data_IF_510098075418
#
_entry.id   IF_510098075418
#
_cell.length_a   1.000
_cell.length_b   1.000
_cell.length_c   1.000
_cell.angle_alpha   90.00
_cell.angle_beta   90.00
_cell.angle_gamma   90.00
#
_symmetry.space_group_name_H-M   'P 1'
#
loop_
_entity.id
_entity.type
_entity.pdbx_description
1 polymer ?
#
# COMPACT_ATOMS: atom_id res chain seq x y z
N UNK A 1 47.72 -25.54 -14.26
CA UNK A 1 47.53 -24.40 -14.01
C UNK A 1 46.13 -24.00 -14.57
N UNK A 2 44.94 -24.58 -14.54
CA UNK A 2 43.94 -25.10 -15.30
C UNK A 2 42.58 -25.90 -14.28
N UNK A 3 42.84 -25.60 -13.28
CA UNK A 3 42.09 -26.54 -12.10
C UNK A 3 41.27 -25.28 -10.78
N UNK A 4 41.52 -24.00 -10.77
CA UNK A 4 41.50 -23.01 -9.60
C UNK A 4 40.22 -22.00 -10.30
N UNK A 5 39.41 -22.18 -11.31
CA UNK A 5 38.47 -21.37 -12.08
C UNK A 5 37.11 -22.11 -11.57
N UNK A 6 37.20 -22.93 -11.24
CA UNK A 6 35.46 -24.12 -11.31
C UNK A 6 35.05 -24.00 -9.83
N UNK A 7 35.39 -23.72 -8.86
CA UNK A 7 34.90 -24.00 -7.63
C UNK A 7 34.13 -23.36 -7.11
N UNK A 8 33.14 -21.33 -7.11
CA UNK A 8 32.87 -20.64 -6.95
C UNK A 8 31.32 -20.48 -7.52
N UNK A 9 31.19 -21.16 -8.16
CA UNK A 9 29.52 -21.29 -8.57
C UNK A 9 29.14 -22.04 -7.58
N UNK A 10 28.61 -21.78 -6.05
CA UNK A 10 27.49 -22.42 -5.77
C UNK A 10 26.47 -21.85 -5.62
N UNK A 11 25.60 -22.60 -6.44
CA UNK A 11 23.76 -21.94 -6.40
C UNK A 11 23.46 -21.70 -5.45
N UNK A 12 23.62 -20.02 -5.44
CA UNK A 12 22.76 -19.40 -4.08
C UNK A 12 21.42 -19.35 -5.14
N UNK A 13 20.78 -20.10 -5.57
CA UNK A 13 19.62 -20.12 -6.65
C UNK A 13 18.78 -21.40 -4.98
N UNK A 14 19.37 -21.81 -4.83
CA UNK A 14 18.91 -22.96 -3.79
C UNK A 14 18.21 -22.45 -2.53
N UNK A 15 18.56 -21.06 -1.87
CA UNK A 15 17.85 -20.56 -0.40
C UNK A 15 16.43 -20.42 -0.83
N UNK A 16 15.41 -21.02 -0.62
CA UNK A 16 13.93 -21.21 -0.81
C UNK A 16 13.56 -19.74 -0.44
N UNK A 17 13.36 -18.99 -1.48
CA UNK A 17 12.49 -17.19 -2.17
C UNK A 17 11.80 -17.25 -0.12
N UNK A 18 12.25 -16.33 0.47
CA UNK A 18 11.31 -15.96 1.47
C UNK A 18 10.35 -16.29 1.38
N UNK A 19 9.76 -16.86 2.21
CA UNK A 19 8.19 -17.30 2.19
C UNK A 19 7.57 -15.78 2.74
N UNK A 20 6.80 -15.47 1.35
CA UNK A 20 6.08 -14.35 0.94
C UNK A 20 4.87 -13.90 2.67
N UNK A 21 4.45 -13.51 2.85
CA UNK A 21 3.47 -13.18 4.11
C UNK A 21 2.21 -13.19 3.84
N UNK A 22 1.96 -14.06 2.45
CA UNK A 22 0.60 -14.22 1.71
C UNK A 22 0.57 -15.37 1.82
N UNK A 23 -0.99 -15.91 2.21
CA UNK A 23 -1.96 -17.10 1.70
C UNK A 23 -1.80 -17.61 0.47
N UNK A 24 -1.46 -18.65 0.10
CA UNK A 24 -1.70 -19.41 -0.97
C UNK A 24 -3.27 -19.82 -0.81
N UNK A 25 -4.39 -18.86 -2.01
CA UNK A 25 -6.07 -19.25 -1.65
C UNK A 25 -6.18 -20.10 -2.73
N UNK A 26 -7.14 -20.84 -1.80
CA UNK A 26 -8.01 -22.10 -2.55
C UNK A 26 -8.79 -21.48 -3.52
N UNK A 27 -9.21 -22.07 -4.84
CA UNK A 27 -10.04 -21.34 -5.49
C UNK A 27 -11.11 -20.65 -5.52
N UNK A 28 -11.91 -21.73 -4.28
CA UNK A 28 -13.55 -20.40 -3.47
C UNK A 28 -12.76 -19.49 -2.98
N UNK A 29 -11.99 -19.17 -2.20
CA UNK A 29 -11.52 -17.69 -2.04
C UNK A 29 -10.83 -16.90 -2.50
N UNK A 30 -10.78 -17.34 -4.20
CA UNK A 30 -9.85 -16.08 -4.85
C UNK A 30 -10.99 -15.16 -5.30
N UNK A 31 -12.23 -16.77 -5.96
CA UNK A 31 -13.92 -15.88 -6.61
C UNK A 31 -14.22 -15.01 -5.23
N UNK A 32 -14.09 -15.08 -4.05
CA UNK A 32 -14.32 -14.35 -2.90
C UNK A 32 -13.96 -12.99 -2.97
N UNK A 33 -12.31 -13.11 -3.12
CA UNK A 33 -11.45 -11.60 -3.17
C UNK A 33 -11.79 -11.09 -4.66
N UNK A 34 -11.92 -12.01 -6.18
CA UNK A 34 -12.64 -11.53 -7.34
C UNK A 34 -13.70 -10.49 -6.76
N UNK A 35 -14.59 -11.06 -6.34
CA UNK A 35 -16.46 -10.54 -6.17
C UNK A 35 -16.19 -9.07 -4.71
N UNK A 36 -15.25 -9.20 -4.07
CA UNK A 36 -15.19 -8.22 -3.11
C UNK A 36 -14.40 -7.24 -3.95
N UNK A 37 -13.32 -7.60 -4.52
CA UNK A 37 -12.70 -6.40 -5.77
C UNK A 37 -13.48 -5.75 -6.42
N UNK A 38 -14.53 -6.07 -7.51
CA UNK A 38 -15.38 -6.24 -8.19
C UNK A 38 -16.53 -5.17 -7.21
N UNK A 39 -17.04 -5.27 -6.09
CA UNK A 39 -17.71 -4.90 -5.39
C UNK A 39 -16.69 -3.23 -4.88
N UNK A 40 -15.68 -3.47 -4.70
CA UNK A 40 -14.62 -2.28 -4.26
C UNK A 40 -14.33 -1.21 -5.77
N UNK A 41 -14.47 -1.93 -6.49
CA UNK A 41 -14.21 -1.26 -7.77
C UNK A 41 -15.94 -0.45 -7.72
N UNK A 42 -16.61 -0.55 -8.15
CA UNK A 42 -18.27 -0.50 -8.22
C UNK A 42 -18.55 1.02 -7.41
N UNK A 43 -18.22 0.28 -6.10
CA UNK A 43 -18.21 1.47 -4.68
C UNK A 43 -17.54 2.87 -5.43
N UNK A 44 -16.25 2.59 -5.87
CA UNK A 44 -15.32 3.54 -6.32
C UNK A 44 -15.74 4.20 -7.44
N UNK A 45 -16.30 3.85 -8.46
CA UNK A 45 -16.68 3.96 -9.68
C UNK A 45 -18.30 4.38 -9.77
N UNK A 46 -18.96 4.30 -8.67
CA UNK A 46 -20.11 5.18 -8.09
C UNK A 46 -19.72 6.81 -7.34
N UNK A 47 -19.16 6.30 -6.38
CA UNK A 47 -18.48 7.55 -5.75
C UNK A 47 -17.45 8.89 -6.63
N UNK A 48 -16.79 8.26 -7.95
CA UNK A 48 -16.34 9.26 -8.32
C UNK A 48 -16.60 9.74 -9.22
N UNK A 49 -17.60 9.24 -10.00
CA UNK A 49 -18.72 10.00 -11.40
C UNK A 49 -19.58 10.21 -10.75
N UNK A 50 -20.25 9.95 -8.94
CA UNK A 50 -21.45 10.36 -9.05
C UNK A 50 -22.66 9.91 -10.10
N UNK A 51 -23.07 8.61 -10.11
CA UNK A 51 -23.77 7.72 -10.94
C UNK A 51 -25.31 8.27 -10.35
N UNK A 52 -25.63 8.96 -9.02
CA UNK A 52 -26.72 9.45 -8.88
C UNK A 52 -27.68 9.94 -9.48
N UNK A 53 -26.91 10.73 -10.62
CA UNK A 53 -27.67 11.12 -11.97
C UNK A 53 -28.90 9.65 -12.52
N UNK A 54 -28.20 8.64 -12.48
CA UNK A 54 -28.83 7.67 -13.36
C UNK A 54 -29.29 6.95 -12.35
N UNK A 55 -29.06 6.79 -11.31
CA UNK A 55 -29.78 5.66 -10.34
C UNK A 55 -30.77 6.68 -9.25
N UNK A 56 -30.91 8.10 -9.34
CA UNK A 56 -31.64 9.02 -8.41
C UNK A 56 -31.27 8.93 -6.90
N UNK A 57 -30.10 8.40 -6.20
CA UNK A 57 -29.38 8.27 -5.49
C UNK A 57 -28.30 8.52 -4.77
N UNK A 58 -28.36 9.95 -4.30
CA UNK A 58 -26.74 10.10 -4.34
C UNK A 58 -25.88 9.81 -2.68
N UNK A 59 -24.44 8.76 -2.64
CA UNK A 59 -24.36 8.23 -1.74
C UNK A 59 -23.51 9.30 -0.65
N UNK A 60 -23.74 9.65 1.09
CA UNK A 60 -23.20 9.97 1.48
C UNK A 60 -21.48 9.55 1.48
N UNK A 61 -20.85 11.00 1.59
CA UNK A 61 -19.31 10.24 1.61
C UNK A 61 -18.71 9.28 2.72
N UNK A 62 -19.47 9.59 4.15
CA UNK A 62 -19.19 8.90 5.26
C UNK A 62 -19.62 7.38 4.42
N UNK A 63 -21.10 6.72 4.65
CA UNK A 63 -21.49 5.86 3.36
C UNK A 63 -20.48 5.35 2.72
N UNK A 64 -20.27 5.47 1.73
CA UNK A 64 -18.81 5.39 0.67
C UNK A 64 -17.78 5.03 1.72
N UNK A 65 -17.35 5.42 2.63
CA UNK A 65 -16.10 5.02 3.53
C UNK A 65 -16.50 4.07 4.11
N UNK A 66 -17.52 3.49 4.52
CA UNK A 66 -17.83 2.38 5.52
C UNK A 66 -17.66 1.44 4.60
N UNK A 67 -18.26 1.62 3.47
CA UNK A 67 -18.51 0.39 2.90
C UNK A 67 -17.55 -0.25 2.02
N UNK A 68 -16.64 0.76 1.47
CA UNK A 68 -15.31 0.50 0.40
C UNK A 68 -14.19 -0.28 2.10
N UNK A 69 -14.49 0.55 3.38
CA UNK A 69 -13.67 -0.12 4.55
C UNK A 69 -13.74 -1.39 4.62
N UNK A 70 -15.22 -1.72 4.82
CA UNK A 70 -15.25 -3.11 5.29
C UNK A 70 -15.14 -3.96 4.61
N UNK A 71 -15.05 -4.15 3.01
CA UNK A 71 -14.85 -5.05 1.96
C UNK A 71 -13.55 -4.70 2.13
N UNK A 72 -12.78 -4.15 2.01
CA UNK A 72 -10.84 -3.66 2.01
C UNK A 72 -10.69 -4.55 3.27
N UNK A 73 -11.13 -4.51 4.45
CA UNK A 73 -10.79 -5.10 5.51
C UNK A 73 -10.93 -6.38 5.48
N UNK A 74 -12.35 -6.69 4.98
CA UNK A 74 -12.40 -8.67 4.75
C UNK A 74 -11.69 -8.55 4.44
N UNK A 75 -10.80 -8.16 3.10
CA UNK A 75 -9.70 -8.61 1.89
C UNK A 75 -8.36 -8.79 2.52
N UNK A 76 -8.04 -8.01 3.90
CA UNK A 76 -6.80 -8.05 4.88
C UNK A 76 -6.85 -9.29 5.67
N UNK A 77 -8.00 -9.97 6.58
CA UNK A 77 -8.49 -11.36 7.00
C UNK A 77 -8.23 -12.14 6.20
N UNK A 78 -8.43 -12.54 4.56
CA UNK A 78 -8.20 -13.40 3.90
C UNK A 78 -6.90 -13.34 3.24
N UNK A 79 -5.97 -12.32 3.31
CA UNK A 79 -4.89 -12.29 2.46
C UNK A 79 -3.30 -12.79 3.41
N UNK A 80 -3.65 -11.65 4.38
CA UNK A 80 -2.99 -11.88 5.48
C UNK A 80 -3.23 -12.57 6.70
N UNK A 81 -2.03 -14.07 6.98
CA UNK A 81 -1.95 -14.67 7.91
C UNK A 81 -1.62 -14.00 9.47
N UNK A 82 -2.11 -14.77 10.56
CA UNK A 82 -2.69 -14.05 11.81
C UNK A 82 -0.80 -13.84 12.69
N UNK A 83 -0.50 -14.95 12.25
CA UNK A 83 1.07 -15.80 12.50
C UNK A 83 1.58 -16.60 11.32
N UNK A 84 3.21 -16.90 11.72
CA UNK A 84 4.05 -17.15 10.66
C UNK A 84 3.50 -19.09 10.77
N UNK A 85 2.66 -19.29 11.84
CA UNK A 85 2.58 -20.69 11.94
C UNK A 85 0.62 -20.73 11.72
N UNK A 86 0.36 -19.77 11.08
CA UNK A 86 -1.17 -19.76 10.91
C UNK A 86 -1.70 -21.11 9.40
N UNK A 87 -2.40 -21.40 9.19
CA UNK A 87 -2.88 -22.16 8.24
C UNK A 87 -2.20 -21.79 7.02
N UNK A 88 -2.04 -21.97 6.13
CA UNK A 88 -2.23 -21.62 4.98
C UNK A 88 -3.67 -21.31 4.10
N UNK A 89 -4.94 -22.12 4.54
CA UNK A 89 -6.50 -21.83 4.30
C UNK A 89 -6.92 -20.98 5.05
N UNK A 90 -7.76 -19.77 4.45
CA UNK A 90 -8.70 -19.00 5.64
C UNK A 90 -9.21 -20.35 6.92
N UNK A 91 -8.85 -19.51 8.42
CA UNK A 91 -9.20 -20.23 9.30
C UNK A 91 -10.89 -19.51 9.63
N UNK A 92 -11.70 -20.85 10.49
CA UNK A 92 -12.99 -20.34 11.03
C UNK A 92 -13.06 -18.86 12.01
N UNK A 93 -11.55 -18.56 12.33
CA UNK A 93 -12.02 -17.46 12.90
C UNK A 93 -11.81 -16.06 12.55
N UNK A 94 -10.86 -16.06 11.42
CA UNK A 94 -10.85 -14.53 10.17
C UNK A 94 -12.45 -15.29 9.77
N UNK A 95 -13.22 -15.89 9.16
CA UNK A 95 -14.32 -16.06 8.74
C UNK A 95 -15.20 -15.52 9.78
N UNK A 96 -15.06 -15.73 10.98
CA UNK A 96 -16.15 -15.18 11.79
C UNK A 96 -15.83 -13.82 12.34
N UNK A 97 -14.53 -12.86 12.11
CA UNK A 97 -14.20 -11.71 12.29
C UNK A 97 -14.69 -11.10 11.29
N UNK A 98 -14.44 -11.86 9.84
CA UNK A 98 -15.22 -11.02 8.59
C UNK A 98 -16.67 -11.03 8.54
N UNK A 99 -17.83 -11.87 9.41
CA UNK A 99 -18.79 -11.41 9.38
C UNK A 99 -19.10 -10.92 10.57
N UNK A 100 -18.05 -10.40 11.51
CA UNK A 100 -17.94 -9.20 11.91
C UNK A 100 -18.07 -7.64 11.60
N UNK A 101 -17.14 -7.90 10.81
CA UNK A 101 -16.65 -6.83 10.01
C UNK A 101 -17.64 -6.34 9.22
N UNK A 102 -18.52 -7.62 8.47
CA UNK A 102 -19.69 -7.35 7.58
C UNK A 102 -21.17 -6.68 8.47
N UNK A 103 -21.35 -7.22 9.21
CA UNK A 103 -22.30 -6.55 10.35
C UNK A 103 -22.30 -5.24 10.50
N UNK A 104 -20.91 -4.80 11.31
CA UNK A 104 -20.72 -3.15 12.04
C UNK A 104 -20.63 -2.78 10.92
N UNK A 105 -19.69 -2.69 9.69
CA UNK A 105 -20.26 -1.56 8.66
C UNK A 105 -21.15 -1.65 7.58
N UNK A 106 -21.94 -2.54 8.14
CA UNK A 106 -23.35 -2.74 7.01
C UNK A 106 -23.97 -1.77 7.80
N UNK A 107 -24.05 -1.54 9.69
CA UNK A 107 -24.23 -1.04 10.59
C UNK A 107 -23.92 0.37 10.86
N UNK A 108 -22.81 0.58 10.53
CA UNK A 108 -22.27 2.07 9.93
C UNK A 108 -22.65 3.20 8.81
N UNK A 109 -23.05 2.19 7.66
CA UNK A 109 -23.29 2.37 6.31
C UNK A 109 -24.67 2.31 6.24
N UNK A 110 -25.49 1.89 6.86
CA UNK A 110 -27.34 2.15 7.21
C UNK A 110 -27.33 3.57 8.12
N UNK A 111 -26.52 3.54 9.26
CA UNK A 111 -27.00 4.83 10.08
C UNK A 111 -25.89 6.11 9.78
N UNK A 112 -25.53 6.18 8.41
CA UNK A 112 -23.82 6.98 8.12
C UNK A 112 -24.76 8.03 8.39
N UNK A 113 -25.56 8.55 7.86
CA UNK A 113 -26.17 10.14 7.90
C UNK A 113 -26.94 10.43 9.42
N UNK A 114 -26.85 9.36 10.47
CA UNK A 114 -27.62 9.82 12.01
C UNK A 114 -25.90 9.89 12.43
N UNK A 115 -25.42 8.88 12.02
CA UNK A 115 -23.66 9.03 13.02
C UNK A 115 -23.18 10.57 12.52
N UNK A 116 -23.39 11.23 11.70
CA UNK A 116 -23.08 12.19 11.57
C UNK A 116 -23.96 13.15 12.12
N UNK A 117 -24.89 13.49 11.89
CA UNK A 117 -26.40 14.39 12.61
C UNK A 117 -26.19 14.62 14.08
N UNK A 118 -26.02 13.47 14.55
CA UNK A 118 -26.29 12.95 15.94
C UNK A 118 -25.06 13.25 16.53
N UNK A 119 -23.59 13.66 16.00
CA UNK A 119 -22.61 13.61 16.32
C UNK A 119 -21.81 12.87 17.47
N UNK A 120 -22.17 11.32 16.80
CA UNK A 120 -22.24 10.26 17.34
C UNK A 120 -20.19 10.45 17.80
N UNK A 121 -19.64 11.33 17.00
CA UNK A 121 -18.13 11.03 17.45
C UNK A 121 -17.49 12.04 18.84
N UNK A 122 -18.96 12.22 19.30
CA UNK A 122 -18.85 12.96 20.81
C UNK A 122 -19.90 11.85 21.96
N UNK A 123 -20.89 11.59 21.21
CA UNK A 123 -21.44 11.27 21.99
C UNK A 123 -22.36 9.85 21.01
N UNK A 124 -21.84 8.97 21.27
CA UNK A 124 -22.77 8.00 20.43
C UNK A 124 -23.45 7.12 21.61
N UNK A 125 -24.66 6.72 20.81
CA UNK A 125 -25.22 5.26 21.69
C UNK A 125 -24.12 4.24 22.42
N UNK A 126 -24.86 3.39 23.55
CA UNK A 126 -24.38 2.52 23.99
C UNK A 126 -24.03 1.52 22.82
N UNK A 127 -24.80 1.36 22.19
CA UNK A 127 -24.22 0.03 20.44
C UNK A 127 -23.52 0.94 19.80
N UNK A 128 -22.95 1.71 20.18
CA UNK A 128 -21.67 2.60 18.87
C UNK A 128 -21.05 2.83 19.33
N UNK A 129 -21.13 2.97 21.02
CA UNK A 129 -19.64 2.51 21.68
C UNK A 129 -18.93 1.35 21.47
N UNK A 130 -19.75 0.47 21.50
CA UNK A 130 -19.15 -1.07 21.65
C UNK A 130 -18.64 -1.11 20.28
N UNK A 131 -19.67 -1.08 19.43
CA UNK A 131 -19.14 -1.18 17.89
C UNK A 131 -18.17 -0.68 17.54
N UNK A 132 -17.83 0.92 18.48
CA UNK A 132 -16.18 1.28 17.77
C UNK A 132 -14.75 0.65 18.33
N UNK A 133 -15.14 0.51 19.78
CA UNK A 133 -14.46 -0.66 20.18
C UNK A 133 -13.84 -1.85 19.87
N UNK A 134 -15.18 -2.69 19.48
CA UNK A 134 -14.87 -3.57 18.45
C UNK A 134 -13.79 -3.10 16.88
N UNK A 135 -14.63 -2.34 16.23
CA UNK A 135 -13.69 -1.88 15.08
C UNK A 135 -12.57 -1.53 15.43
N UNK A 136 -12.10 -0.66 16.42
CA UNK A 136 -10.75 -0.39 16.84
C UNK A 136 -9.67 -1.19 16.85
N UNK A 137 -10.25 -2.49 17.74
CA UNK A 137 -9.46 -3.95 18.19
C UNK A 137 -8.98 -4.55 16.50
N UNK A 138 -10.41 -4.52 15.96
CA UNK A 138 -9.92 -5.21 14.61
C UNK A 138 -9.38 -4.57 13.65
N UNK A 139 -9.16 -3.24 13.34
CA UNK A 139 -8.19 -2.43 12.57
C UNK A 139 -6.82 -2.63 13.36
N UNK A 140 -6.61 -2.54 14.61
CA UNK A 140 -5.25 -2.36 15.26
C UNK A 140 -4.49 -4.24 14.39
N UNK A 141 -6.12 -5.17 14.94
CA UNK A 141 -5.29 -6.50 14.51
C UNK A 141 -5.07 -6.22 13.04
N UNK A 142 -5.74 -5.78 12.24
CA UNK A 142 -5.64 -5.65 10.68
C UNK A 142 -4.30 -4.83 10.26
N UNK A 143 -3.81 -3.88 10.88
CA UNK A 143 -2.59 -2.79 11.18
C UNK A 143 -1.32 -4.08 11.15
N UNK A 144 -1.77 -4.97 12.36
CA UNK A 144 -0.38 -5.73 12.71
C UNK A 144 -0.41 -6.69 11.77
N UNK A 145 -1.21 -7.62 11.23
CA UNK A 145 -0.96 -8.20 9.80
C UNK A 145 -0.82 -7.83 9.06
N UNK A 146 -1.06 -7.06 8.06
CA UNK A 146 -0.69 -5.77 7.17
C UNK A 146 1.12 -5.06 7.32
N UNK A 147 1.20 -4.73 8.38
CA UNK A 147 2.31 -3.82 9.03
C UNK A 147 3.47 -5.14 9.17
N UNK A 148 3.11 -5.73 10.56
CA UNK A 148 3.76 -6.39 11.46
C UNK A 148 3.95 -5.41 12.75
N UNK A 149 4.68 -6.05 13.91
CA UNK A 149 4.64 -5.82 15.05
C UNK A 149 5.05 -4.40 15.22
N UNK A 150 6.40 -4.38 14.63
CA UNK A 150 6.31 -2.59 14.64
C UNK A 150 5.39 -1.81 13.89
N UNK A 151 4.85 -1.62 12.79
CA UNK A 151 3.53 -0.81 12.77
C UNK A 151 2.37 -0.92 14.08
N UNK A 152 2.60 -2.30 14.45
CA UNK A 152 1.20 -2.03 15.65
C UNK A 152 1.54 -1.41 16.67
N UNK A 153 2.83 -1.57 17.02
CA UNK A 153 3.33 -0.97 18.60
C UNK A 153 3.29 0.45 18.55
N UNK A 154 3.67 1.50 17.29
CA UNK A 154 3.74 2.89 17.04
C UNK A 154 1.93 3.22 17.30
N UNK A 155 1.41 2.65 16.31
CA UNK A 155 -0.22 2.72 16.36
C UNK A 155 -1.05 2.45 17.62
N UNK A 156 -0.78 1.23 18.35
CA UNK A 156 -0.91 0.90 19.78
C UNK A 156 -1.05 2.34 20.65
N UNK A 157 0.96 2.78 20.69
CA UNK A 157 0.96 3.32 21.58
C UNK A 157 0.16 5.16 21.14
N UNK A 158 -0.05 5.59 19.97
CA UNK A 158 -0.42 6.75 19.73
C UNK A 158 -1.69 6.91 19.70
N UNK A 159 -2.68 5.61 19.37
CA UNK A 159 -3.92 5.45 19.59
C UNK A 159 -4.52 5.53 21.30
N UNK A 160 -3.79 4.66 21.94
CA UNK A 160 -3.64 5.03 23.45
C UNK A 160 -3.33 5.91 24.07
N UNK A 161 -2.57 6.84 23.22
CA UNK A 161 -2.19 8.29 24.15
C UNK A 161 -3.02 9.31 24.68
N UNK A 162 -3.98 9.20 24.06
CA UNK A 162 -5.04 10.01 24.90
C UNK A 162 -5.72 9.59 26.26
N UNK A 163 -5.89 8.25 26.47
CA UNK A 163 -6.04 7.83 27.52
C UNK A 163 -5.15 7.87 28.64
N UNK A 164 -4.07 7.87 28.65
CA UNK A 164 -3.28 8.56 30.03
C UNK A 164 -2.63 9.36 29.45
N UNK A 165 -2.80 10.71 29.04
CA UNK A 165 -1.90 11.57 28.74
C UNK A 165 -1.98 12.18 29.61
N UNK A 166 -2.88 12.68 30.59
CA UNK A 166 -2.59 12.88 32.03
C UNK A 166 -1.75 12.71 32.83
N UNK A 167 -0.60 11.11 32.75
CA UNK A 167 0.50 11.14 33.38
C UNK A 167 1.59 11.27 32.98
N UNK A 168 1.52 11.94 31.96
CA UNK A 168 2.88 12.08 31.11
C UNK A 168 3.63 13.58 31.82
N UNK A 169 5.05 13.77 31.44
CA UNK A 169 5.45 15.16 31.91
C UNK A 169 4.60 16.32 31.37
N UNK A 170 4.72 17.64 32.13
CA UNK A 170 4.42 18.55 31.04
C UNK A 170 3.97 18.66 30.13
N UNK A 171 5.20 18.81 29.44
CA UNK A 171 5.97 19.32 28.36
C UNK A 171 5.05 18.37 27.01
N UNK A 172 4.02 17.45 27.83
CA UNK A 172 3.70 16.09 26.80
C UNK A 172 2.24 15.94 27.62
N UNK A 173 2.19 16.59 28.33
CA UNK A 173 0.25 15.91 29.32
C UNK A 173 -0.58 16.67 28.42
N UNK A 174 -1.82 15.84 28.71
CA UNK A 174 -2.96 16.55 27.83
C UNK A 174 -4.26 15.98 28.88
N UNK A 175 -5.61 16.42 28.78
CA UNK A 175 -6.72 16.29 29.20
C UNK A 175 -6.78 14.16 28.65
N UNK A 176 -6.83 13.82 30.28
CA UNK A 176 -7.42 12.43 29.76
C UNK A 176 -8.90 12.11 29.08
N UNK A 177 -8.83 11.47 28.49
CA UNK A 177 -10.26 10.27 27.54
C UNK A 177 -10.34 9.86 27.74
N UNK A 178 -11.47 9.03 28.24
CA UNK A 178 -11.99 7.89 28.81
C UNK A 178 -11.83 6.70 27.25
N UNK A 179 -11.42 5.18 27.25
CA UNK A 179 -11.31 4.58 26.64
C UNK A 179 -12.52 4.33 25.28
N UNK A 180 -13.98 4.57 25.93
CA UNK A 180 -14.96 4.07 25.43
C UNK A 180 -14.84 5.88 24.13
N UNK A 181 -14.49 7.05 24.89
CA UNK A 181 -14.49 7.89 23.98
C UNK A 181 -13.50 8.26 23.15
N UNK A 182 -12.38 7.65 23.39
CA UNK A 182 -11.22 7.33 22.10
C UNK A 182 -11.79 6.45 21.31
N UNK A 183 -12.46 5.13 21.53
CA UNK A 183 -13.17 4.85 20.48
C UNK A 183 -13.57 5.26 19.21
N UNK A 184 -14.54 5.78 19.77
CA UNK A 184 -15.98 6.78 18.65
C UNK A 184 -15.12 7.63 18.36
N UNK A 185 -14.12 8.45 18.95
CA UNK A 185 -13.66 9.50 18.19
C UNK A 185 -12.67 8.49 17.42
N UNK A 186 -11.87 7.48 17.43
CA UNK A 186 -10.81 6.80 16.49
C UNK A 186 -11.64 6.45 15.66
N UNK A 187 -13.25 6.12 15.76
CA UNK A 187 -13.99 5.06 14.47
C UNK A 187 -14.76 6.13 13.99
N UNK A 188 -15.66 6.91 14.53
CA UNK A 188 -16.91 7.63 14.05
C UNK A 188 -16.42 9.26 14.03
N UNK A 189 -14.92 9.50 14.19
CA UNK A 189 -14.59 11.50 14.27
C UNK A 189 -13.31 11.44 12.70
N UNK A 190 -13.75 12.49 12.30
CA UNK A 190 -13.25 13.12 10.50
C UNK A 190 -12.00 12.87 10.48
N UNK A 191 -10.93 12.76 11.71
CA UNK A 191 -9.39 13.28 12.05
C UNK A 191 -8.78 11.67 12.14
N UNK A 192 -9.11 10.93 12.52
CA UNK A 192 -8.85 9.43 12.55
C UNK A 192 -8.86 8.26 11.78
N UNK A 193 -9.77 7.49 11.85
CA UNK A 193 -9.15 5.80 10.97
C UNK A 193 -10.18 6.48 9.23
N UNK A 194 -11.55 7.23 9.25
CA UNK A 194 -11.38 7.68 8.37
C UNK A 194 -11.13 9.45 8.03
N UNK A 195 -10.03 9.51 8.48
CA UNK A 195 -9.34 11.19 8.28
C UNK A 195 -8.83 11.39 6.78
N UNK A 196 -7.82 11.96 6.54
CA UNK A 196 -7.26 12.96 5.50
C UNK A 196 -7.05 11.59 4.62
N UNK A 197 -6.11 10.60 5.21
CA UNK A 197 -5.12 9.89 4.54
C UNK A 197 -6.12 8.95 3.70
N UNK A 198 -7.37 7.77 4.79
CA UNK A 198 -8.52 7.49 4.16
C UNK A 198 -8.86 8.10 3.33
N UNK A 199 -9.58 9.20 3.22
CA UNK A 199 -10.29 9.86 2.31
C UNK A 199 -9.78 9.69 0.86
N UNK A 200 -8.39 10.90 1.10
CA UNK A 200 -7.59 10.40 -0.04
C UNK A 200 -7.17 9.23 -0.73
N UNK A 201 -7.21 7.98 -0.21
CA UNK A 201 -6.85 6.83 -0.73
C UNK A 201 -8.26 6.57 -1.65
N UNK A 202 -9.08 6.68 -1.11
CA UNK A 202 -10.49 5.95 -1.22
C UNK A 202 -11.13 7.06 -2.25
N UNK A 203 -10.96 8.40 -2.28
CA UNK A 203 -11.08 9.16 -3.25
C UNK A 203 -10.18 9.24 -5.14
N UNK A 204 -8.79 9.35 -4.38
CA UNK A 204 -8.07 9.30 -5.65
C UNK A 204 -7.03 8.25 -6.02
N UNK A 205 -6.14 7.81 -4.42
CA UNK A 205 -5.60 6.82 -4.99
C UNK A 205 -5.72 5.52 -5.34
N UNK A 206 -6.88 5.01 -5.14
CA UNK A 206 -7.49 3.28 -5.31
C UNK A 206 -7.94 3.73 -6.75
N UNK A 207 -8.34 4.71 -7.45
CA UNK A 207 -8.76 4.45 -8.95
C UNK A 207 -7.48 4.36 -9.65
N UNK A 208 -6.25 5.29 -9.01
CA UNK A 208 -5.25 5.37 -9.73
C UNK A 208 -4.56 3.58 -9.62
N UNK A 209 -4.42 3.13 -8.37
CA UNK A 209 -4.19 2.25 -8.25
C UNK A 209 -4.69 0.68 -9.17
N UNK A 210 -5.65 0.61 -9.21
CA UNK A 210 -6.86 -0.10 -10.38
C UNK A 210 -6.22 0.45 -11.85
N UNK A 211 -5.94 1.38 -12.26
CA UNK A 211 -5.72 1.74 -13.61
C UNK A 211 -4.41 1.03 -13.58
N UNK A 212 -3.25 1.38 -12.26
CA UNK A 212 -1.54 0.83 -12.50
C UNK A 212 -1.88 -0.90 -12.24
N UNK A 213 -2.56 -1.25 -12.00
CA UNK A 213 -2.69 -2.71 -12.19
C UNK A 213 -3.02 -3.29 -13.32
N UNK A 214 -4.62 -3.01 -13.83
CA UNK A 214 -4.67 -3.16 -15.00
C UNK A 214 -4.09 -3.03 -16.07
N UNK A 215 -3.23 -1.63 -16.15
CA UNK A 215 -2.06 -1.62 -17.84
C UNK A 215 -0.76 -2.42 -16.99
N UNK A 216 -0.78 -3.04 -16.10
CA UNK A 216 0.20 -4.11 -15.51
C UNK A 216 0.08 -5.47 -16.29
N UNK A 217 -1.16 -5.44 -16.21
CA UNK A 217 -2.24 -7.12 -16.98
C UNK A 217 -2.26 -7.22 -18.21
N UNK A 218 -2.51 -6.01 -18.68
CA UNK A 218 -2.61 -5.79 -20.74
C UNK A 218 -1.22 -5.89 -20.90
N UNK A 219 0.02 -5.98 -20.00
CA UNK A 219 0.99 -6.20 -20.63
C UNK A 219 1.79 -4.91 -20.74
N UNK A 220 1.75 -3.58 -20.52
CA UNK A 220 2.47 -2.78 -19.80
C UNK A 220 3.66 -2.76 -19.03
N UNK A 221 3.99 -3.95 -18.51
CA UNK A 221 5.27 -4.20 -17.66
C UNK A 221 5.94 -4.86 -18.73
N UNK A 222 5.77 -5.50 -19.36
CA UNK A 222 6.89 -5.86 -20.34
C UNK A 222 7.07 -4.91 -21.84
N UNK A 223 6.23 -4.34 -22.01
CA UNK A 223 6.34 -3.12 -22.88
C UNK A 223 7.53 -1.98 -22.17
N UNK A 224 7.24 -1.63 -21.02
CA UNK A 224 8.00 -0.36 -20.42
C UNK A 224 9.68 -1.02 -20.26
N UNK A 225 10.00 -2.76 -19.98
CA UNK A 225 11.32 -3.23 -20.02
C UNK A 225 11.62 -3.51 -21.29
N UNK A 226 10.80 -3.97 -21.93
CA UNK A 226 11.10 -3.96 -23.94
C UNK A 226 11.98 -2.09 -24.26
N UNK A 227 11.12 -0.89 -23.83
CA UNK A 227 11.48 0.22 -24.34
C UNK A 227 12.48 0.69 -23.47
N UNK A 228 12.91 0.16 -22.35
CA UNK A 228 14.44 0.30 -21.65
C UNK A 228 15.56 -0.09 -22.45
N UNK A 229 15.49 -1.52 -22.78
CA UNK A 229 15.97 -2.11 -23.61
C UNK A 229 16.65 -1.79 -24.91
N UNK A 230 15.37 -1.19 -25.52
CA UNK A 230 15.64 -1.06 -26.35
C UNK A 230 16.43 0.92 -26.93
N UNK A 231 16.15 1.29 -25.96
CA UNK A 231 16.36 2.68 -25.56
C UNK A 231 18.00 2.65 -25.14
N UNK A 232 18.40 1.83 -24.16
CA UNK A 232 19.43 1.75 -23.20
C UNK A 232 20.41 0.26 -23.42
N UNK A 233 19.66 -0.39 -23.41
CA UNK A 233 20.38 -1.81 -23.97
C UNK A 233 21.64 -2.14 -24.73
N UNK A 234 21.81 -1.05 -25.87
CA UNK A 234 23.06 -0.87 -26.44
C UNK A 234 24.10 -0.05 -26.28
N UNK A 235 23.74 0.68 -24.65
CA UNK A 235 24.69 1.49 -24.47
C UNK A 235 25.57 0.59 -23.41
N UNK A 236 26.96 1.68 -23.32
CA UNK A 236 27.93 1.15 -22.51
C UNK A 236 27.52 0.83 -21.19
N UNK A 237 27.23 -0.05 -20.44
CA UNK A 237 26.49 -0.38 -19.27
C UNK A 237 24.90 -0.46 -19.26
N UNK A 238 24.20 -0.94 -20.39
CA UNK A 238 22.93 -0.62 -20.82
C UNK A 238 22.08 -1.91 -19.67
N UNK A 239 22.24 -3.22 -19.68
CA UNK A 239 21.53 -4.17 -18.31
C UNK A 239 21.75 -2.65 -16.95
N UNK A 240 22.21 -2.42 -16.15
CA UNK A 240 22.19 -1.62 -15.34
C UNK A 240 21.42 -0.26 -15.91
N UNK A 241 21.39 0.33 -16.76
CA UNK A 241 20.78 1.35 -17.20
C UNK A 241 19.39 1.08 -17.43
N UNK A 242 19.32 0.05 -17.76
CA UNK A 242 17.74 -0.09 -18.28
C UNK A 242 17.12 -0.89 -17.13
N UNK A 243 17.44 -1.34 -16.00
CA UNK A 243 16.97 -2.14 -14.58
C UNK A 243 17.05 -0.28 -14.05
N UNK A 244 17.56 0.91 -14.09
CA UNK A 244 17.25 1.96 -13.46
C UNK A 244 15.71 2.80 -13.78
N UNK A 245 16.10 2.77 -15.08
CA UNK A 245 14.94 3.43 -16.45
C UNK A 245 13.66 2.57 -16.14
N UNK A 246 13.74 1.40 -16.79
CA UNK A 246 12.67 0.25 -16.18
C UNK A 246 11.96 0.25 -14.74
N UNK A 247 12.66 0.26 -13.81
CA UNK A 247 12.41 0.26 -12.76
C UNK A 247 11.73 1.51 -12.46
N UNK A 248 12.11 2.67 -12.98
CA UNK A 248 11.67 3.96 -12.50
C UNK A 248 10.00 4.50 -13.33
N UNK A 249 10.16 3.83 -14.59
CA UNK A 249 8.78 3.57 -15.12
C UNK A 249 7.91 2.70 -14.68
N UNK A 250 8.10 1.63 -14.38
CA UNK A 250 7.45 0.39 -13.48
C UNK A 250 6.99 0.90 -11.92
N UNK A 251 7.80 1.42 -11.52
CA UNK A 251 7.78 2.32 -9.91
C UNK A 251 6.43 3.62 -10.21
N UNK A 252 6.74 4.27 -11.34
CA UNK A 252 5.79 5.37 -11.59
C UNK A 252 4.50 4.86 -11.83
N UNK A 253 4.10 3.60 -11.90
CA UNK A 253 2.48 3.16 -12.04
C UNK A 253 2.27 2.35 -10.80
N UNK A 254 3.16 1.43 -10.36
CA UNK A 254 2.81 0.59 -9.16
C UNK A 254 3.18 1.78 -7.66
N UNK A 255 3.54 2.79 -7.56
CA UNK A 255 3.85 3.29 -6.69
C UNK A 255 4.17 2.98 -5.23
N UNK A 256 4.85 1.56 -5.25
CA UNK A 256 5.51 0.64 -4.15
C UNK A 256 6.36 0.26 -4.39
N UNK A 257 7.59 0.20 -3.29
CA UNK A 257 8.75 0.06 -4.29
C UNK A 257 8.67 -1.71 -3.85
N UNK A 258 7.97 -2.14 -3.08
CA UNK A 258 8.01 -3.55 -2.54
C UNK A 258 7.12 -4.05 -3.86
N UNK A 259 6.21 -3.91 -4.43
CA UNK A 259 6.10 -4.22 -5.58
C UNK A 259 7.07 -4.43 -6.94
N UNK A 260 7.39 -2.53 -6.78
CA UNK A 260 8.05 -2.88 -7.81
C UNK A 260 9.64 -3.90 -8.39
N UNK A 261 10.22 -3.97 -7.08
CA UNK A 261 11.35 -5.48 -6.73
C UNK A 261 10.80 -6.33 -7.54
N UNK A 262 9.62 -6.72 -6.69
CA UNK A 262 9.18 -8.27 -6.82
C UNK A 262 8.52 -8.02 -8.81
N UNK A 263 8.53 -7.00 -9.63
CA UNK A 263 8.38 -7.40 -10.86
C UNK A 263 9.27 -7.29 -11.47
N UNK A 264 10.14 -5.85 -11.43
CA UNK A 264 11.27 -5.65 -11.94
C UNK A 264 12.75 -6.68 -11.76
N UNK A 265 12.88 -6.75 -10.07
CA UNK A 265 13.85 -7.40 -10.44
C UNK A 265 14.31 -8.92 -10.24
N UNK A 266 13.28 -9.42 -10.42
CA UNK A 266 13.66 -11.17 -11.49
C UNK A 266 14.45 -11.16 -12.33
N UNK A 267 14.32 -10.14 -12.86
CA UNK A 267 14.48 -9.59 -14.71
C UNK A 267 16.32 -8.74 -14.53
N UNK A 268 15.87 -7.68 -13.82
CA UNK A 268 17.09 -6.46 -13.52
C UNK A 268 18.10 -7.10 -12.70
N UNK A 269 18.40 -7.81 -12.10
CA UNK A 269 19.25 -8.21 -10.99
C UNK A 269 20.16 -9.56 -11.67
N UNK A 270 19.53 -10.53 -12.40
CA UNK A 270 20.13 -11.28 -13.46
C UNK A 270 20.97 -10.84 -14.34
N UNK A 271 20.33 -9.74 -14.83
CA UNK A 271 21.01 -8.92 -16.03
C UNK A 271 21.88 -8.24 -15.89
N UNK A 272 21.86 -7.15 -14.69
CA UNK A 272 23.54 -6.85 -13.93
C UNK A 272 24.34 -7.95 -13.90
N UNK A 273 24.53 -8.87 -12.79
CA UNK A 273 25.50 -10.05 -12.50
C UNK A 273 25.64 -10.67 -14.16
N UNK A 274 25.28 -10.84 -15.01
CA UNK A 274 25.71 -11.70 -15.78
C UNK A 274 26.58 -10.95 -16.59
N UNK A 275 26.71 -8.95 -16.66
CA UNK A 275 28.12 -7.98 -16.97
C UNK A 275 29.28 -7.97 -16.35
N UNK A 276 29.23 -8.60 -14.86
CA UNK A 276 29.93 -8.38 -13.69
C UNK A 276 29.56 -7.69 -12.90
N UNK A 277 28.31 -6.72 -12.46
CA UNK A 277 28.11 -6.46 -10.87
C UNK A 277 27.55 -7.10 -10.11
N UNK A 278 28.57 -7.10 -8.72
CA UNK A 278 28.65 -8.15 -7.83
C UNK A 278 26.60 -8.13 -7.62
N UNK A 279 26.67 -9.15 -6.40
CA UNK A 279 25.59 -9.36 -6.33
C UNK A 279 24.95 -8.20 -5.07
N UNK A 280 25.80 -7.45 -4.55
CA UNK A 280 25.14 -6.45 -3.29
C UNK A 280 24.64 -5.15 -4.21
N UNK A 281 25.96 -5.26 -5.23
CA UNK A 281 25.73 -3.56 -5.87
C UNK A 281 24.29 -4.03 -7.21
N UNK A 282 24.26 -5.12 -7.59
CA UNK A 282 22.78 -5.48 -8.57
C UNK A 282 21.55 -5.18 -7.41
N UNK A 283 21.57 -5.67 -6.42
CA UNK A 283 20.54 -5.92 -5.16
C UNK A 283 20.63 -3.96 -4.65
N UNK A 284 21.03 -3.82 -4.77
CA UNK A 284 21.88 -2.24 -4.21
C UNK A 284 20.92 -1.06 -5.21
N UNK A 285 21.28 -1.20 -6.71
CA UNK A 285 20.96 -0.42 -7.61
C UNK A 285 19.33 -0.96 -7.96
N UNK A 286 19.00 -2.39 -7.50
CA UNK A 286 17.38 -2.32 -8.11
C UNK A 286 16.40 -1.89 -6.80
N UNK A 287 17.19 -1.73 -5.26
CA UNK A 287 15.98 -1.62 -4.53
C UNK A 287 16.07 0.31 -4.17
N UNK A 288 17.32 0.65 -4.93
CA UNK A 288 17.34 2.28 -4.82
C UNK A 288 16.52 2.82 -6.36
N UNK A 289 16.59 2.38 -7.28
CA UNK A 289 15.72 2.69 -8.00
C UNK A 289 14.32 2.34 -7.98
N UNK A 290 14.11 1.25 -7.78
CA UNK A 290 12.61 0.86 -6.70
C UNK A 290 11.94 1.60 -5.86
N UNK A 291 12.73 1.99 -4.78
CA UNK A 291 12.34 3.60 -4.19
C UNK A 291 12.09 4.44 -4.58
N UNK A 292 12.74 4.69 -5.75
CA UNK A 292 12.59 6.16 -6.85
C UNK A 292 11.03 6.41 -7.42
N UNK A 293 10.63 4.86 -7.28
CA UNK A 293 9.49 5.15 -8.09
C UNK A 293 8.13 5.48 -7.34
N UNK A 294 8.43 6.21 -5.79
CA UNK A 294 7.74 6.43 -5.04
C UNK A 294 7.61 7.66 -5.10
N UNK A 295 8.50 8.43 -5.69
CA UNK A 295 7.54 10.34 -6.18
C UNK A 295 8.01 10.37 -7.85
N UNK A 296 8.29 9.48 -8.72
CA UNK A 296 8.30 9.40 -9.98
C UNK A 296 6.54 9.23 -10.77
N UNK A 297 6.34 10.49 -11.24
CA UNK A 297 5.05 10.56 -12.13
C UNK A 297 4.51 9.74 -13.43
N UNK A 298 3.53 9.04 -13.35
CA UNK A 298 2.15 10.11 -13.28
C UNK A 298 1.68 9.21 -12.06
N UNK A 299 1.57 8.08 -10.95
CA UNK A 299 0.85 7.70 -10.09
C UNK A 299 1.51 8.11 -9.06
N UNK A 300 2.87 8.20 -8.47
CA UNK A 300 3.68 8.36 -7.20
C UNK A 300 3.08 7.06 -6.22
N UNK A 301 3.78 7.52 -5.57
CA UNK A 301 3.07 6.80 -4.14
C UNK A 301 2.48 7.40 -3.15
N UNK A 302 1.71 6.95 -2.33
CA UNK A 302 0.17 6.94 -1.34
C UNK A 302 0.84 8.79 -0.85
N UNK A 303 1.82 8.48 -0.63
CA UNK A 303 2.64 9.47 -0.34
C UNK A 303 2.17 11.32 -0.81
N UNK A 304 1.99 11.31 -1.89
CA UNK A 304 1.68 12.35 -2.64
C UNK A 304 0.67 13.19 -2.88
N UNK A 305 -0.44 11.87 -2.71
CA UNK A 305 -1.69 11.95 -2.83
C UNK A 305 -1.76 12.71 -1.14
N UNK A 306 -1.40 12.26 -0.33
CA UNK A 306 -1.60 13.18 0.98
C UNK A 306 -0.96 14.28 1.03
N UNK A 307 0.25 14.38 0.44
CA UNK A 307 0.84 16.01 -0.12
C UNK A 307 0.02 16.75 -0.41
N UNK A 308 -0.68 15.90 -1.81
CA UNK A 308 -1.71 16.92 -2.39
C UNK A 308 -2.99 17.50 -1.41
N UNK A 309 -3.44 16.45 -1.17
CA UNK A 309 -4.60 16.94 -0.01
C UNK A 309 -4.36 17.72 1.67
N UNK A 310 -3.02 17.77 2.70
CA UNK A 310 -2.72 17.95 3.20
C UNK A 310 -2.80 20.03 2.62
N UNK A 311 -2.21 20.02 1.14
CA UNK A 311 -1.60 21.41 0.69
C UNK A 311 -2.58 22.02 0.36
N UNK A 312 -3.90 21.31 -0.09
CA UNK A 312 -5.00 21.58 -0.87
C UNK A 312 -4.73 22.10 -2.17
N UNK A 313 -4.06 21.31 -2.78
CA UNK A 313 -3.61 21.74 -4.23
C UNK A 313 -4.06 20.64 -4.84
N UNK A 314 -4.04 20.81 -6.07
CA UNK A 314 -4.36 19.48 -7.68
C UNK A 314 -3.36 18.57 -7.18
N UNK A 315 -3.57 17.67 -7.36
CA UNK A 315 -2.68 16.21 -7.17
C UNK A 315 -1.70 16.35 -8.85
N UNK A 316 -2.27 17.19 -9.46
CA UNK A 316 -1.49 17.38 -11.04
C UNK A 316 -0.18 18.11 -10.52
N UNK A 317 -0.06 19.26 -9.94
CA UNK A 317 0.06 20.36 -9.51
C UNK A 317 1.81 19.41 -8.94
N UNK A 318 1.49 18.56 -7.64
CA UNK A 318 2.26 18.01 -6.70
C UNK A 318 3.23 17.33 -7.60
N UNK A 319 2.63 16.27 -8.85
CA UNK A 319 3.25 15.54 -9.80
C UNK A 319 3.93 16.30 -10.89
N UNK A 320 3.71 17.38 -10.87
CA UNK A 320 4.45 18.07 -12.23
C UNK A 320 5.58 19.12 -11.19
N UNK A 321 5.72 19.22 -9.93
CA UNK A 321 6.58 19.56 -9.25
C UNK A 321 7.55 18.44 -8.57
N UNK A 322 7.19 17.17 -8.68
CA UNK A 322 7.93 16.07 -8.76
C UNK A 322 8.73 15.37 -9.86
N UNK A 323 8.46 16.31 -10.86
CA UNK A 323 9.30 15.76 -12.16
C UNK A 323 10.95 16.40 -11.44
N UNK A 324 10.50 17.30 -11.34
CA UNK A 324 12.95 17.68 -11.05
C UNK A 324 13.05 16.75 -10.50
N UNK A 325 12.88 16.78 -8.98
CA UNK A 325 13.54 15.88 -8.10
C UNK A 325 13.48 14.41 -8.49
N UNK A 326 12.53 14.03 -9.29
CA UNK A 326 12.42 12.20 -10.00
C UNK A 326 13.50 12.30 -10.47
N UNK A 327 13.70 13.37 -11.95
CA UNK A 327 14.91 13.30 -13.00
C UNK A 327 15.99 13.39 -12.35
N UNK A 328 16.03 14.38 -11.03
CA UNK A 328 17.39 14.56 -10.32
C UNK A 328 17.80 12.92 -9.81
N UNK A 329 17.22 12.53 -9.13
CA UNK A 329 17.47 10.87 -8.26
C UNK A 329 17.80 9.87 -9.69
N UNK A 330 16.75 9.72 -10.70
CA UNK A 330 17.44 8.92 -11.46
C UNK A 330 18.42 9.18 -12.05
N UNK A 331 18.90 10.29 -12.69
CA UNK A 331 20.09 10.75 -13.07
C UNK A 331 21.19 10.51 -12.17
N UNK A 332 21.37 10.50 -10.95
CA UNK A 332 22.07 10.36 -9.87
C UNK A 332 22.35 9.04 -9.75
N UNK A 333 21.46 8.48 -9.98
CA UNK A 333 21.77 6.74 -10.39
C UNK A 333 22.08 6.47 -11.08
N UNK A 334 21.86 6.85 -12.02
CA UNK A 334 22.39 6.35 -13.80
C UNK A 334 24.05 7.15 -13.82
N UNK A 335 24.23 7.99 -13.33
CA UNK A 335 25.49 8.35 -13.14
C UNK A 335 26.21 7.64 -11.97
N UNK A 336 25.85 7.13 -11.35
CA UNK A 336 26.73 6.20 -10.24
C UNK A 336 27.03 4.49 -10.56
N UNK A 337 25.81 4.31 -11.45
CA UNK A 337 26.13 3.31 -12.58
C UNK A 337 27.07 3.43 -13.20
N UNK A 338 27.77 4.25 -13.85
CA UNK A 338 28.61 4.68 -14.90
C UNK A 338 29.49 4.85 -14.21
N UNK A 339 29.97 5.08 -13.19
CA UNK A 339 31.09 5.50 -12.50
C UNK A 339 31.65 4.07 -12.09
N UNK A 340 30.45 3.52 -11.20
CA UNK A 340 30.75 2.12 -11.00
C UNK A 340 31.24 1.28 -12.33
N UNK A 341 30.81 0.91 -13.06
CA UNK A 341 31.06 0.26 -14.39
C UNK A 341 32.79 0.38 -14.85
N UNK A 342 33.15 1.70 -14.60
CA UNK A 342 34.42 2.31 -15.44
C UNK A 342 35.77 1.43 -14.46
N UNK A 343 35.32 1.25 -13.07
CA UNK A 343 35.85 0.85 -12.10
C UNK A 343 35.89 -0.71 -12.20
N UNK A 344 35.35 -1.35 -12.79
CA UNK A 344 35.05 -2.75 -12.96
C UNK A 344 35.69 -3.12 -14.19
N UNK A 345 35.38 -2.06 -15.22
CA UNK A 345 35.83 -2.74 -16.38
C UNK A 345 37.56 -2.10 -16.42
#
# INVERSE_FOLDING_TARGET
>A
MSEAVSKNHEDDSSKPAQKLRYRELPEVWQKVMAVMTAISIVLAVNQIFNLGFFVGYVMLDSRYMYLITGVMLCMVFITFPATKHSPTHVPRYDILIMAVIAVIFSYYAFYAERIVLEAWEYTAPPVGEFLAIVTWVIVMEAGRRAGGWPVFAIVAVFSLYPTFADRLPDVIAALSIPLTDAAIFHVMGAESLFGLPMTVFATLVFGFLVFGISLQFTGGGPFFINLAFALLGHMRGGPAKVAIFSSGLMGSMSGGPISNVLTTGPLSIPAMRRIGFSKEYASGVEACASTGGVFMPPIMGATAFVMASFLNISYVAVAIAAIIPSVLYFFGLLSRSMLMQRAVI
#
